data_IF_208694329276
#
_entry.id   IF_208694329276
#
_cell.length_a   1.000
_cell.length_b   1.000
_cell.length_c   1.000
_cell.angle_alpha   90.00
_cell.angle_beta   90.00
_cell.angle_gamma   90.00
#
_symmetry.space_group_name_H-M   'P 1'
#
loop_
_entity.id
_entity.type
_entity.pdbx_description
1 polymer ?
#
# COMPACT_ATOMS: atom_id res chain seq x y z
N UNK A 1 9.84 26.64 -3.24
CA UNK A 1 9.33 26.33 -1.51
C UNK A 1 8.43 25.28 -1.79
N UNK A 2 8.78 23.70 -1.40
CA UNK A 2 7.80 22.82 -1.07
C UNK A 2 6.60 22.65 -1.01
N UNK A 3 5.28 21.94 -1.60
CA UNK A 3 4.32 22.00 -1.08
C UNK A 3 3.78 20.83 -0.68
N UNK A 4 4.25 19.76 -0.93
CA UNK A 4 4.72 18.38 -0.12
C UNK A 4 6.01 17.67 0.63
N UNK A 5 5.81 16.95 1.67
CA UNK A 5 6.82 16.39 1.92
C UNK A 5 6.33 15.25 2.04
N UNK A 6 7.33 14.10 1.90
CA UNK A 6 7.40 12.43 1.65
C UNK A 6 8.02 12.00 2.51
N UNK A 7 7.73 11.22 3.81
CA UNK A 7 8.17 10.80 4.41
C UNK A 7 9.30 9.84 4.11
N UNK A 8 10.22 9.35 4.64
CA UNK A 8 10.99 8.08 4.27
C UNK A 8 10.71 7.19 5.23
N UNK A 9 11.03 5.79 4.74
CA UNK A 9 10.85 4.56 5.56
C UNK A 9 11.43 3.54 5.20
N UNK A 10 12.38 3.65 5.97
CA UNK A 10 14.06 2.87 5.29
C UNK A 10 13.41 1.16 5.51
N UNK A 11 12.37 0.96 6.08
CA UNK A 11 11.65 -0.74 6.08
C UNK A 11 11.48 -0.82 4.50
N UNK A 12 10.69 -0.01 3.81
CA UNK A 12 9.98 -0.12 2.78
C UNK A 12 10.61 0.76 1.68
N UNK A 13 10.94 2.11 1.48
CA UNK A 13 11.38 2.77 0.54
C UNK A 13 12.76 3.07 1.13
N UNK A 14 13.71 3.26 -0.04
CA UNK A 14 14.89 3.72 0.25
C UNK A 14 15.19 5.12 -0.79
N UNK A 15 16.31 5.63 -1.09
CA UNK A 15 16.35 6.96 -0.97
C UNK A 15 16.10 7.04 -2.66
N UNK A 16 16.17 6.24 -3.48
CA UNK A 16 16.17 6.01 -5.36
C UNK A 16 14.63 6.44 -5.45
N UNK A 17 13.71 5.12 -4.29
CA UNK A 17 12.40 5.10 -4.23
C UNK A 17 11.92 6.18 -3.81
N UNK A 18 12.12 7.07 -2.97
CA UNK A 18 11.67 8.74 -2.55
C UNK A 18 12.07 9.80 -3.53
N UNK A 19 13.20 9.50 -4.00
CA UNK A 19 13.34 10.14 -5.54
C UNK A 19 12.76 10.46 -6.49
N UNK A 20 12.36 9.05 -7.30
CA UNK A 20 11.14 8.46 -8.30
C UNK A 20 9.79 9.28 -7.38
N UNK A 21 9.36 9.07 -6.29
CA UNK A 21 8.68 9.49 -5.96
C UNK A 21 8.10 10.85 -6.27
N UNK A 22 9.24 11.84 -5.85
CA UNK A 22 9.40 13.46 -5.97
C UNK A 22 9.40 13.75 -7.15
N UNK A 23 9.79 13.00 -8.12
CA UNK A 23 9.92 13.25 -9.61
C UNK A 23 8.42 12.74 -10.32
N UNK A 24 7.60 11.89 -10.05
CA UNK A 24 6.41 11.33 -10.78
C UNK A 24 5.36 12.87 -9.82
N UNK A 25 5.85 12.78 -8.57
CA UNK A 25 4.49 14.09 -7.97
C UNK A 25 5.10 15.63 -8.58
N UNK A 26 6.13 15.62 -8.96
CA UNK A 26 6.63 16.86 -10.18
C UNK A 26 5.73 16.91 -11.53
N UNK A 27 5.46 15.79 -12.06
CA UNK A 27 4.74 15.24 -13.02
C UNK A 27 2.79 15.60 -12.70
N UNK A 28 2.90 15.77 -11.80
CA UNK A 28 1.10 16.10 -11.66
C UNK A 28 1.24 17.81 -10.82
N UNK A 29 2.18 17.76 -10.75
CA UNK A 29 2.75 19.58 -10.98
C UNK A 29 2.94 20.20 -9.69
N UNK A 30 3.47 19.03 -8.54
CA UNK A 30 3.13 19.40 -6.94
C UNK A 30 4.96 19.31 -7.01
N UNK A 31 5.56 20.13 -6.16
CA UNK A 31 6.93 20.32 -5.66
C UNK A 31 6.41 19.56 -4.39
N UNK A 32 7.51 18.49 -4.46
CA UNK A 32 7.49 17.45 -3.01
C UNK A 32 9.21 17.47 -2.74
N UNK A 33 9.22 17.30 -1.14
CA UNK A 33 10.63 17.10 -0.82
C UNK A 33 10.91 15.53 -0.13
N UNK A 34 11.98 15.54 0.22
CA UNK A 34 12.00 14.16 1.85
C UNK A 34 11.75 14.59 2.46
N UNK A 35 11.04 13.67 3.63
CA UNK A 35 11.44 14.39 5.43
C UNK A 35 11.68 13.20 5.87
N UNK A 36 12.58 13.13 7.17
CA UNK A 36 12.66 12.23 7.80
C UNK A 36 11.21 11.52 8.67
N UNK A 37 11.14 10.02 8.93
CA UNK A 37 10.02 9.81 9.69
C UNK A 37 9.95 10.51 10.13
N UNK A 38 8.10 10.76 10.81
CA UNK A 38 7.61 11.50 11.89
C UNK A 38 6.57 10.90 12.15
N UNK A 39 5.78 10.65 11.55
CA UNK A 39 4.76 9.76 11.90
C UNK A 39 4.74 8.26 12.33
N UNK A 40 4.33 8.11 13.46
CA UNK A 40 4.93 6.57 14.37
C UNK A 40 3.48 5.74 13.07
N UNK A 41 4.17 4.46 12.47
CA UNK A 41 3.30 3.78 11.83
C UNK A 41 2.56 2.61 13.03
N UNK A 42 1.35 2.55 13.47
CA UNK A 42 1.13 1.67 14.37
C UNK A 42 0.27 0.33 13.41
N UNK A 43 1.02 -0.63 13.92
CA UNK A 43 0.38 -1.85 12.87
C UNK A 43 1.66 -2.34 11.57
N UNK A 44 0.93 -3.16 11.36
CA UNK A 44 2.07 -4.43 10.10
C UNK A 44 1.84 -3.92 8.66
N UNK A 45 0.56 -2.73 8.94
CA UNK A 45 -0.49 -2.43 7.80
C UNK A 45 0.84 -0.86 7.05
N UNK A 46 2.05 -1.37 6.20
CA UNK A 46 2.55 -0.03 5.74
C UNK A 46 1.71 0.79 4.77
N UNK A 47 1.77 2.26 5.14
CA UNK A 47 1.57 3.26 4.70
C UNK A 47 2.50 4.16 4.09
N UNK A 48 2.30 4.99 2.85
CA UNK A 48 3.05 5.90 2.29
C UNK A 48 2.50 7.48 3.03
N UNK A 49 3.06 8.00 3.59
CA UNK A 49 2.64 9.43 4.57
C UNK A 49 3.40 10.51 3.65
N UNK A 50 2.48 11.35 3.31
CA UNK A 50 2.78 12.76 2.39
C UNK A 50 2.17 13.65 3.59
N UNK A 51 2.87 14.43 3.50
CA UNK A 51 2.55 16.22 4.36
C UNK A 51 2.20 17.08 3.56
N UNK A 52 0.92 17.65 3.64
CA UNK A 52 0.82 19.00 2.80
C UNK A 52 1.23 20.04 3.69
N UNK A 53 1.57 20.88 2.77
CA UNK A 53 2.49 21.82 3.80
C UNK A 53 1.87 23.37 3.70
N UNK A 54 0.47 23.39 2.63
CA UNK A 54 0.04 24.75 2.42
C UNK A 54 -1.17 24.91 2.67
N UNK A 55 -1.42 26.36 3.36
CA UNK A 55 -2.69 26.23 3.55
C UNK A 55 -3.46 27.48 2.68
N UNK A 56 -3.06 28.00 1.60
CA UNK A 56 -3.52 28.69 0.49
C UNK A 56 -3.55 27.91 -0.53
N UNK A 57 -3.68 26.64 -0.95
CA UNK A 57 -4.43 25.77 -1.96
C UNK A 57 -5.39 24.43 -1.51
N UNK A 58 -6.02 24.30 -2.28
CA UNK A 58 -6.46 23.07 -1.73
C UNK A 58 -6.11 21.72 -1.38
N UNK A 59 -5.61 21.35 -0.84
CA UNK A 59 -5.19 20.07 -0.61
C UNK A 59 -5.05 18.68 -1.21
N UNK A 60 -3.99 18.12 -2.35
CA UNK A 60 -4.64 16.99 -3.25
C UNK A 60 -5.44 15.69 -2.74
N UNK A 61 -6.84 16.02 -2.45
CA UNK A 61 -7.35 15.63 -1.70
C UNK A 61 -8.83 15.00 -2.93
N UNK A 62 -8.87 16.08 -4.04
CA UNK A 62 -9.76 15.93 -5.62
C UNK A 62 -9.44 15.17 -5.93
N UNK A 63 -10.82 13.79 -6.08
CA UNK A 63 -10.77 12.43 -6.55
C UNK A 63 -9.74 12.28 -7.66
N UNK A 64 -10.26 13.28 -9.06
CA UNK A 64 -8.85 12.74 -10.04
C UNK A 64 -7.31 12.97 -9.85
N UNK A 65 -7.46 14.11 -8.70
CA UNK A 65 -5.91 14.19 -8.43
C UNK A 65 -5.56 13.04 -7.37
N UNK A 66 -6.82 12.65 -6.85
CA UNK A 66 -6.18 11.11 -5.62
C UNK A 66 -6.10 10.06 -6.93
N UNK A 67 -6.66 9.78 -7.43
CA UNK A 67 -6.36 8.27 -8.37
C UNK A 67 -5.29 8.94 -9.12
N UNK A 68 -4.66 10.16 -9.67
CA UNK A 68 -3.60 9.98 -10.58
C UNK A 68 -2.46 9.70 -9.68
N UNK A 69 -2.32 10.16 -8.26
CA UNK A 69 -1.49 9.85 -7.40
C UNK A 69 -1.20 8.62 -7.11
N UNK A 70 -2.20 7.89 -6.49
CA UNK A 70 -2.40 6.21 -6.50
C UNK A 70 -2.15 5.88 -7.95
N UNK A 71 -2.55 6.15 -9.22
CA UNK A 71 -1.57 5.72 -10.09
C UNK A 71 -0.10 5.43 -10.10
N UNK A 72 0.44 7.03 -9.95
CA UNK A 72 1.65 7.61 -9.85
C UNK A 72 2.71 6.56 -9.05
N UNK A 73 2.20 6.62 -7.53
CA UNK A 73 3.07 5.89 -6.67
C UNK A 73 3.13 4.25 -7.02
N UNK A 74 1.94 3.68 -7.56
CA UNK A 74 1.95 2.41 -7.90
C UNK A 74 2.69 2.29 -9.25
N UNK A 75 2.84 2.95 -10.39
CA UNK A 75 3.82 2.78 -11.08
C UNK A 75 5.12 2.83 -10.65
N UNK A 76 5.63 3.94 -9.93
CA UNK A 76 7.33 3.96 -9.09
C UNK A 76 7.25 2.57 -8.47
N UNK A 77 6.51 2.40 -7.24
CA UNK A 77 6.95 1.32 -6.52
C UNK A 77 7.04 0.25 -6.88
N UNK A 78 6.18 -0.17 -8.02
CA UNK A 78 6.26 -1.54 -8.84
C UNK A 78 7.08 -1.48 -9.56
N UNK A 79 8.14 -0.68 -10.06
CA UNK A 79 9.23 -0.79 -10.67
C UNK A 79 10.44 -1.09 -10.14
N UNK A 80 10.94 -2.74 -10.46
CA UNK A 80 11.74 -2.64 -9.99
C UNK A 80 13.40 -2.04 -10.53
N UNK A 81 13.36 -1.17 -9.40
CA UNK A 81 15.31 -0.65 -9.83
C UNK A 81 16.32 -1.28 -9.26
N UNK A 82 17.28 -1.80 -9.83
CA UNK A 82 18.48 -2.26 -8.91
C UNK A 82 18.84 -1.65 -8.40
N UNK A 83 19.59 -2.76 -7.40
CA UNK A 83 19.58 -2.46 -6.00
C UNK A 83 20.83 -2.14 -6.19
N UNK A 84 21.20 0.03 -5.69
CA UNK A 84 22.11 0.60 -5.76
C UNK A 84 23.57 -0.17 -5.12
N UNK A 85 24.68 0.35 -5.90
CA UNK A 85 26.16 -0.46 -5.85
C UNK A 85 26.33 -0.66 -4.36
N UNK A 86 25.76 -0.04 -2.92
CA UNK A 86 25.76 0.18 -1.81
C UNK A 86 25.34 -1.37 -1.17
N UNK A 87 24.31 -1.90 -1.64
CA UNK A 87 23.79 -3.25 -1.41
C UNK A 87 22.67 -2.98 -0.59
N UNK A 88 22.10 -1.71 -0.21
CA UNK A 88 20.83 -1.33 0.43
C UNK A 88 19.54 -2.04 -0.11
N UNK A 89 19.40 -3.33 0.07
CA UNK A 89 18.56 -4.04 -0.44
C UNK A 89 17.07 -3.43 0.55
N UNK A 90 16.41 -2.63 0.46
CA UNK A 90 15.08 -3.31 1.64
C UNK A 90 14.59 -4.49 1.50
N UNK A 91 14.44 -4.60 2.85
CA UNK A 91 13.71 -6.01 3.09
C UNK A 91 12.33 -6.00 2.67
N UNK A 92 11.98 -6.62 1.43
CA UNK A 92 10.46 -6.97 1.16
C UNK A 92 10.07 -5.81 0.59
N UNK A 93 10.66 -5.33 -0.25
CA UNK A 93 9.88 -4.10 -1.62
C UNK A 93 8.53 -4.72 -1.72
N UNK A 94 7.34 -3.91 -1.23
CA UNK A 94 6.12 -4.26 -0.93
C UNK A 94 5.46 -2.95 -1.58
N UNK A 95 3.80 -2.68 -1.53
CA UNK A 95 3.11 -1.88 -2.15
C UNK A 95 2.95 -1.60 -0.31
N UNK A 96 2.47 0.35 -0.77
CA UNK A 96 1.58 0.55 0.70
C UNK A 96 0.39 -0.40 0.38
N UNK A 97 0.18 0.10 1.70
CA UNK A 97 -1.85 -0.70 1.78
C UNK A 97 -2.88 0.55 1.08
N UNK A 98 -1.84 1.85 2.06
CA UNK A 98 -2.52 3.16 1.14
C UNK A 98 -1.69 4.04 1.64
N UNK A 99 -1.93 5.11 1.03
CA UNK A 99 -1.34 6.57 0.95
C UNK A 99 -2.08 7.18 2.00
N UNK A 100 -1.60 7.91 3.03
CA UNK A 100 -2.34 8.79 4.13
C UNK A 100 -1.61 10.05 3.49
N UNK A 101 -2.45 11.12 3.38
CA UNK A 101 -1.90 12.32 3.19
C UNK A 101 -2.57 13.22 4.37
N UNK A 102 -1.52 14.12 5.26
CA UNK A 102 -1.90 14.62 6.21
C UNK A 102 -1.20 16.09 5.85
N UNK A 103 -1.93 16.72 6.94
CA UNK A 103 -1.86 18.37 6.79
C UNK A 103 -0.70 18.80 7.78
N UNK A 104 -0.30 20.37 7.82
CA UNK A 104 0.69 20.80 8.49
C UNK A 104 0.91 20.31 9.88
N UNK A 105 -0.01 20.45 10.77
CA UNK A 105 -0.22 19.61 12.25
C UNK A 105 -0.17 18.01 12.40
N UNK A 106 -0.08 17.34 11.20
CA UNK A 106 -0.14 16.10 11.24
C UNK A 106 -1.45 15.30 11.16
N UNK A 107 -2.77 16.44 10.83
CA UNK A 107 -3.88 15.91 11.42
C UNK A 107 -3.88 14.92 9.91
N UNK A 108 -4.64 13.81 9.51
CA UNK A 108 -5.04 12.81 7.99
C UNK A 108 -6.48 13.83 8.06
N UNK A 109 -5.84 13.97 6.40
CA UNK A 109 -6.65 15.10 5.28
C UNK A 109 -7.19 13.76 4.42
N UNK A 110 -6.69 12.73 4.03
CA UNK A 110 -7.72 11.84 3.42
C UNK A 110 -6.17 10.53 3.45
N UNK A 111 -6.90 9.76 3.11
CA UNK A 111 -6.79 8.01 2.69
C UNK A 111 -7.04 7.71 1.83
N UNK A 112 -5.97 6.91 1.15
CA UNK A 112 -6.07 6.53 -0.56
C UNK A 112 -5.98 5.13 -0.38
N UNK A 113 -6.63 3.79 -0.50
CA UNK A 113 -6.19 2.41 -0.60
C UNK A 113 -5.15 2.22 -2.04
N UNK A 114 -4.62 1.60 -1.97
CA UNK A 114 -3.52 1.24 -2.96
C UNK A 114 -4.54 -0.04 -3.68
N UNK A 115 -4.23 -0.11 -4.83
CA UNK A 115 -4.40 -1.25 -5.50
C UNK A 115 -3.67 -2.64 -5.68
N UNK A 116 -4.04 -3.60 -5.01
CA UNK A 116 -3.15 -5.01 -5.33
C UNK A 116 -2.52 -5.00 -4.10
N UNK A 117 -2.17 -4.09 -2.93
CA UNK A 117 -1.76 -4.39 -1.45
C UNK A 117 -3.19 -5.31 -0.61
N UNK A 118 -2.71 -6.70 -0.52
CA UNK A 118 -3.87 -7.23 0.52
C UNK A 118 -3.17 -6.67 1.82
N UNK A 119 -4.07 -6.04 2.38
CA UNK A 119 -4.05 -6.21 3.90
C UNK A 119 -4.29 -7.59 4.56
N UNK A 120 -3.18 -7.68 5.13
CA UNK A 120 -3.37 -8.94 6.27
C UNK A 120 -4.68 -9.29 6.16
N UNK A 121 -5.29 -10.33 6.29
CA UNK A 121 -6.57 -10.56 6.62
C UNK A 121 -6.52 -10.19 8.06
N UNK A 122 -7.24 -9.25 8.73
CA UNK A 122 -7.65 -9.26 10.24
C UNK A 122 -7.61 -10.52 10.74
N UNK A 123 -7.53 -11.09 11.94
CA UNK A 123 -8.38 -12.34 11.98
C UNK A 123 -9.94 -12.18 12.98
N UNK A 124 -9.91 -10.83 12.79
CA UNK A 124 -11.20 -11.03 13.18
C UNK A 124 -12.29 -11.58 12.10
N UNK A 125 -12.16 -11.95 11.07
CA UNK A 125 -13.66 -12.68 10.03
C UNK A 125 -13.49 -13.95 10.40
N UNK A 126 -13.08 -14.41 11.22
CA UNK A 126 -13.15 -16.74 11.35
C UNK A 126 -14.21 -16.26 12.14
N UNK A 127 -14.44 -15.16 12.74
CA UNK A 127 -15.84 -15.45 13.67
C UNK A 127 -17.20 -15.20 13.01
N UNK A 128 -17.63 -15.13 11.77
CA UNK A 128 -19.18 -14.97 11.02
C UNK A 128 -18.78 -15.81 9.97
N UNK A 129 -18.76 -17.12 10.53
CA UNK A 129 -19.71 -18.21 9.88
C UNK A 129 -19.67 -18.66 8.49
N UNK A 130 -18.51 -18.16 7.36
CA UNK A 130 -18.75 -17.93 6.05
C UNK A 130 -17.64 -19.32 5.71
N UNK A 131 -18.26 -20.22 5.68
CA UNK A 131 -16.78 -21.24 4.66
C UNK A 131 -17.65 -21.30 3.22
N UNK A 132 -16.72 -21.22 2.65
CA UNK A 132 -16.30 -21.04 1.11
C UNK A 132 -17.33 -22.39 0.82
N UNK A 133 -18.17 -22.39 0.30
CA UNK A 133 -19.81 -23.39 -0.28
C UNK A 133 -18.39 -23.45 -1.63
N UNK A 134 -18.12 -25.06 -1.13
CA UNK A 134 -17.27 -26.00 -2.58
C UNK A 134 -18.93 -26.01 -3.45
N UNK A 135 -19.16 -25.22 -4.08
CA UNK A 135 -20.04 -25.84 -5.11
C UNK A 135 -19.22 -26.56 -6.41
N UNK A 136 -19.90 -28.14 -6.17
CA UNK A 136 -20.18 -28.96 -7.36
C UNK A 136 -19.35 -29.58 -7.97
N UNK A 137 -19.06 -31.10 -7.77
CA UNK A 137 -18.73 -32.44 -7.87
C UNK A 137 -19.13 -33.35 -7.65
N UNK A 138 -20.15 -33.40 -8.36
CA UNK A 138 -21.13 -35.02 -8.83
C UNK A 138 -20.67 -36.38 -7.88
N UNK A 139 -21.87 -36.50 -7.11
CA UNK A 139 -21.37 -38.15 -6.45
C UNK A 139 -21.99 -38.71 -7.48
N UNK A 140 -20.60 -40.18 -7.91
CA UNK A 140 -21.27 -41.27 -8.15
C UNK A 140 -20.60 -42.00 -6.98
N UNK A 141 -21.73 -42.79 -6.38
CA UNK A 141 -21.27 -43.92 -5.88
C UNK A 141 -20.82 -45.21 -6.35
N UNK A 142 -19.86 -45.98 -5.73
CA UNK A 142 -19.89 -47.62 -6.03
C UNK A 142 -20.48 -48.06 -4.95
N UNK A 143 -21.00 -49.05 -4.90
CA UNK A 143 -21.74 -49.61 -3.53
C UNK A 143 -20.37 -50.51 -3.12
N UNK A 144 -21.04 -50.67 -1.77
CA UNK A 144 -20.51 -51.90 -0.78
C UNK A 144 -20.27 -53.17 -1.50
N UNK A 145 -19.36 -54.08 -0.96
CA UNK A 145 -19.62 -55.44 -1.01
C UNK A 145 -19.05 -55.72 0.83
N UNK A 146 -19.98 -56.38 1.49
CA UNK A 146 -19.84 -57.14 2.13
C UNK A 146 -18.84 -58.19 2.57
N UNK A 147 -18.23 -58.05 4.02
CA UNK A 147 -17.30 -59.12 4.13
C UNK A 147 -18.09 -60.42 4.42
N UNK A 148 -17.54 -61.68 3.64
CA UNK A 148 -17.73 -62.81 3.93
C UNK A 148 -17.32 -63.33 4.03
N UNK A 149 -16.82 -63.97 5.58
CA UNK A 149 -16.26 -65.46 6.28
C UNK A 149 -17.07 -66.27 7.22
N UNK A 150 -16.78 -67.27 7.81
CA UNK A 150 -15.53 -68.00 7.50
C UNK A 150 -16.12 -69.05 6.15
#
# INVERSE_FOLDING_TARGET
MAQLLVEENFQHLDGQDVELLIEALAELGLTAEPTQPRTATRGDDWALILHWLRDDTEPITGDAVAAALVTSVARELCQAHAAGPGGTSVRGRTLPVRIDIRGRSGELLKSLAMPGAQAKPTAARWWRGQHPTTTDGAARRPASPLPSTP
#
